data_IF_283567682301
#
_entry.id   IF_283567682301
#
_cell.length_a   1.000
_cell.length_b   1.000
_cell.length_c   1.000
_cell.angle_alpha   90.00
_cell.angle_beta   90.00
_cell.angle_gamma   90.00
#
_symmetry.space_group_name_H-M   'P 1'
#
loop_
_entity.id
_entity.type
_entity.pdbx_description
1 polymer ?
#
# COMPACT_ATOMS: atom_id res chain seq x y z
N UNK A 1 -12.70 3.92 29.16
CA UNK A 1 -12.36 5.12 28.06
C UNK A 1 -13.06 4.76 26.61
N UNK A 2 -13.24 5.76 26.28
CA UNK A 2 -13.99 5.45 25.10
C UNK A 2 -13.21 5.88 23.77
N UNK A 3 -13.36 5.36 22.91
CA UNK A 3 -12.47 5.02 21.67
C UNK A 3 -13.56 5.87 20.91
N UNK A 4 -13.44 7.22 20.77
CA UNK A 4 -14.14 8.10 19.46
C UNK A 4 -13.37 7.74 18.43
N UNK A 5 -14.30 9.16 17.51
CA UNK A 5 -13.52 9.34 15.75
C UNK A 5 -12.17 9.96 16.47
N UNK A 6 -11.75 10.75 17.05
CA UNK A 6 -10.83 11.54 17.42
C UNK A 6 -9.55 10.04 17.26
N UNK A 7 -9.85 9.48 17.82
CA UNK A 7 -8.71 7.91 17.92
C UNK A 7 -8.72 7.11 16.64
N UNK A 8 -9.47 6.72 16.02
CA UNK A 8 -9.60 6.72 14.63
C UNK A 8 -8.95 7.27 13.97
N UNK A 9 -9.09 8.78 13.57
CA UNK A 9 -8.28 9.88 12.81
C UNK A 9 -6.93 9.80 13.04
N UNK A 10 -6.40 9.90 14.43
CA UNK A 10 -5.40 10.07 15.16
C UNK A 10 -4.29 8.49 14.25
N UNK A 11 -4.87 7.42 14.31
CA UNK A 11 -4.42 5.92 13.90
C UNK A 11 -4.39 6.31 12.35
N UNK A 12 -5.10 6.56 11.76
CA UNK A 12 -5.29 7.01 10.36
C UNK A 12 -4.13 7.78 10.08
N UNK A 13 -3.66 8.98 10.51
CA UNK A 13 -2.82 9.93 10.14
C UNK A 13 -1.91 9.72 10.60
N UNK A 14 -1.34 8.73 11.68
CA UNK A 14 0.01 8.05 11.59
C UNK A 14 0.12 7.04 10.39
N UNK A 15 -0.78 6.43 10.31
CA UNK A 15 -0.48 5.22 8.97
C UNK A 15 -0.19 6.13 7.88
N UNK A 16 -0.69 6.72 7.46
CA UNK A 16 -0.52 7.33 6.44
C UNK A 16 1.02 8.25 6.29
N UNK A 17 1.21 9.01 7.41
CA UNK A 17 2.68 9.58 7.95
C UNK A 17 3.52 8.82 7.53
N UNK A 18 3.53 7.63 7.93
CA UNK A 18 4.55 6.46 7.83
C UNK A 18 4.79 5.82 6.56
N UNK A 19 3.62 5.85 5.92
CA UNK A 19 3.48 5.16 4.52
C UNK A 19 4.16 6.70 3.31
N UNK A 20 3.89 7.47 3.77
CA UNK A 20 4.38 9.01 3.00
C UNK A 20 5.95 8.54 3.34
N UNK A 21 6.07 8.56 4.67
CA UNK A 21 7.96 8.62 5.24
C UNK A 21 8.23 7.00 4.34
N UNK A 22 8.03 5.79 4.26
CA UNK A 22 8.01 4.90 3.70
C UNK A 22 8.94 5.03 1.89
N UNK A 23 7.92 5.54 1.24
CA UNK A 23 8.03 6.20 0.40
C UNK A 23 9.02 7.28 0.00
N UNK A 24 9.30 8.19 0.80
CA UNK A 24 10.76 9.22 0.65
C UNK A 24 12.38 8.62 1.29
N UNK A 25 11.86 7.49 1.71
CA UNK A 25 13.00 7.31 2.65
C UNK A 25 13.48 5.87 1.60
N UNK A 26 12.96 4.94 1.28
CA UNK A 26 13.19 3.91 0.39
C UNK A 26 12.90 3.93 -1.09
N UNK A 27 13.09 5.09 -1.73
CA UNK A 27 12.71 5.20 -3.44
C UNK A 27 13.35 4.33 -4.62
N UNK A 28 14.27 3.63 -3.94
CA UNK A 28 14.79 2.15 -4.71
C UNK A 28 14.35 0.99 -4.19
N UNK A 29 13.39 1.32 -3.53
CA UNK A 29 12.90 -0.39 -2.84
C UNK A 29 11.43 -0.68 -3.20
N UNK A 30 10.89 -1.20 -4.60
CA UNK A 30 9.77 -0.85 -5.29
C UNK A 30 8.62 -2.01 -4.46
N UNK A 31 9.00 -3.21 -3.82
CA UNK A 31 8.24 -3.43 -2.41
C UNK A 31 8.12 -2.81 -1.36
N UNK A 32 8.66 -1.75 -0.69
CA UNK A 32 8.38 -1.21 0.34
C UNK A 32 7.65 -0.28 -0.14
N UNK A 33 7.85 0.80 -1.73
CA UNK A 33 7.13 1.48 -1.97
C UNK A 33 5.41 1.23 -2.09
N UNK A 34 5.24 -0.13 -2.61
CA UNK A 34 4.69 -0.54 -2.87
C UNK A 34 3.70 -0.76 -1.35
N UNK A 35 4.14 -1.30 -0.43
CA UNK A 35 3.35 -1.57 1.02
C UNK A 35 3.27 0.02 1.63
N UNK A 36 3.85 0.94 1.29
CA UNK A 36 3.68 2.56 1.71
C UNK A 36 2.08 2.90 1.20
N UNK A 37 2.08 2.87 -0.14
CA UNK A 37 1.15 2.81 -0.92
C UNK A 37 0.04 2.19 -0.06
N UNK A 38 -0.29 0.94 0.20
CA UNK A 38 -1.24 0.75 1.21
C UNK A 38 -1.58 0.92 1.97
N UNK A 39 -0.31 0.71 2.68
CA UNK A 39 -0.65 1.84 4.46
C UNK A 39 -1.37 2.96 4.10
N UNK A 40 -1.04 3.74 3.34
CA UNK A 40 -1.89 5.40 2.69
C UNK A 40 -3.40 5.26 2.31
N UNK A 41 -3.29 3.94 1.61
CA UNK A 41 -4.61 3.18 1.33
C UNK A 41 -5.72 2.64 2.61
N UNK A 42 -5.04 2.10 3.57
CA UNK A 42 -5.08 1.18 4.48
C UNK A 42 -6.05 2.31 5.62
N UNK A 43 -5.31 3.58 6.09
CA UNK A 43 -5.68 5.41 6.43
C UNK A 43 -6.86 5.69 5.44
N UNK A 44 -6.93 5.66 4.94
CA UNK A 44 -7.99 6.14 4.22
C UNK A 44 -9.25 5.62 4.42
N UNK A 45 -8.98 4.32 4.28
CA UNK A 45 -10.05 3.40 4.06
C UNK A 45 -11.14 3.95 5.84
N UNK A 46 -9.85 3.37 6.77
CA UNK A 46 -10.11 3.41 8.60
C UNK A 46 -11.19 5.42 8.52
N UNK A 47 -10.59 5.89 7.73
CA UNK A 47 -11.46 7.32 7.80
C UNK A 47 -13.09 7.62 7.38
N UNK A 48 -12.91 6.35 6.02
CA UNK A 48 -14.13 6.41 5.30
C UNK A 48 -15.16 5.52 6.52
N UNK A 49 -14.56 4.90 7.51
CA UNK A 49 -15.25 3.74 8.13
C UNK A 49 -15.62 4.83 9.47
N UNK A 50 -15.00 5.53 9.63
CA UNK A 50 -14.66 6.34 11.18
C UNK A 50 -15.84 7.32 10.95
N UNK A 51 -16.25 8.38 9.35
CA UNK A 51 -17.29 9.14 9.65
C UNK A 51 -18.43 8.33 8.86
N UNK A 52 -18.36 6.78 8.45
CA UNK A 52 -19.37 6.46 8.07
C UNK A 52 -19.90 6.18 9.36
N UNK A 53 -19.66 5.48 10.47
CA UNK A 53 -20.30 5.25 11.75
C UNK A 53 -20.59 6.46 12.81
N UNK A 54 -19.76 7.60 12.53
CA UNK A 54 -20.10 8.77 13.49
C UNK A 54 -21.36 9.30 12.45
N UNK A 55 -21.91 9.72 11.11
CA UNK A 55 -22.74 10.14 10.35
C UNK A 55 -23.65 9.62 10.10
N UNK A 56 -23.77 8.38 10.73
CA UNK A 56 -25.01 7.20 10.51
C UNK A 56 -24.85 6.61 9.27
N UNK A 57 -24.39 6.78 8.20
CA UNK A 57 -24.29 7.04 6.75
C UNK A 57 -23.46 5.82 6.20
N UNK A 58 -24.22 4.72 5.95
CA UNK A 58 -23.23 3.87 4.47
C UNK A 58 -22.39 3.69 3.94
N UNK A 59 -22.50 4.93 2.87
CA UNK A 59 -21.91 4.96 1.77
C UNK A 59 -20.52 5.26 2.08
N UNK A 60 -19.62 5.81 3.13
CA UNK A 60 -18.52 5.57 3.71
C UNK A 60 -18.06 4.53 3.73
N UNK A 61 -18.92 3.62 4.07
CA UNK A 61 -18.89 1.77 4.43
C UNK A 61 -18.34 1.22 3.39
N UNK A 62 -19.23 1.82 1.99
CA UNK A 62 -19.41 1.27 0.30
C UNK A 62 -18.25 1.66 -0.74
N UNK A 63 -17.74 2.95 0.24
CA UNK A 63 -16.51 3.67 -0.71
C UNK A 63 -15.56 2.98 -0.33
N UNK A 64 -15.23 2.29 1.53
CA UNK A 64 -14.28 1.34 2.24
C UNK A 64 -14.32 0.36 1.27
N UNK A 65 -15.52 -0.45 0.85
CA UNK A 65 -15.21 -1.80 0.33
C UNK A 65 -15.01 -1.49 -1.34
N UNK A 66 -15.15 -0.36 -2.01
CA UNK A 66 -14.35 0.04 -3.11
C UNK A 66 -13.23 0.10 -3.23
N UNK A 67 -12.52 0.97 -2.40
CA UNK A 67 -10.70 1.12 -2.32
C UNK A 67 -10.52 -0.12 -2.00
N UNK A 68 -11.01 -1.14 -0.96
CA UNK A 68 -10.12 -2.50 -0.68
C UNK A 68 -9.84 -3.10 -1.50
N UNK A 69 -11.16 -3.24 -2.87
CA UNK A 69 -11.68 -3.91 -4.16
C UNK A 69 -10.21 -3.61 -5.23
N UNK A 70 -10.34 -2.46 -5.19
CA UNK A 70 -8.82 -1.67 -5.68
C UNK A 70 -7.69 -1.83 -5.27
N UNK A 71 -7.61 -1.92 -4.13
CA UNK A 71 -6.16 -1.98 -3.46
C UNK A 71 -6.02 -3.41 -3.85
N UNK A 72 -6.61 -4.28 -3.51
CA UNK A 72 -6.19 -6.02 -3.73
C UNK A 72 -6.03 -5.82 -4.86
N UNK A 73 -6.65 -5.73 -6.11
CA UNK A 73 -6.34 -5.31 -7.48
C UNK A 73 -4.87 -5.09 -8.00
N UNK A 74 -4.81 -4.10 -7.74
CA UNK A 74 -3.38 -3.14 -7.65
C UNK A 74 -2.40 -4.27 -7.02
N UNK A 75 -2.41 -4.68 -5.85
CA UNK A 75 -1.69 -5.48 -5.07
C UNK A 75 -1.15 -6.78 -5.83
N UNK A 76 -2.51 -7.19 -6.86
CA UNK A 76 -2.10 -8.93 -7.26
C UNK A 76 -1.36 -8.20 -8.44
N UNK A 77 -1.53 -7.04 -9.38
CA UNK A 77 -0.96 -6.77 -10.53
C UNK A 77 0.23 -6.36 -10.05
N UNK A 78 0.64 -5.56 -8.79
CA UNK A 78 1.96 -5.57 -8.62
C UNK A 78 2.81 -6.34 -8.25
N UNK A 79 2.31 -7.72 -7.79
CA UNK A 79 3.24 -8.50 -7.18
C UNK A 79 3.44 -9.60 -8.65
N UNK A 80 2.33 -9.31 -9.23
CA UNK A 80 2.53 -10.34 -10.61
C UNK A 80 4.10 -9.34 -11.40
N UNK A 81 3.64 -8.01 -11.68
CA UNK A 81 5.25 -7.56 -12.21
C UNK A 81 6.26 -7.04 -11.63
N UNK A 82 6.33 -7.81 -10.27
CA UNK A 82 7.46 -8.21 -9.51
C UNK A 82 8.17 -8.91 -9.48
N UNK A 83 7.41 -9.85 -9.82
CA UNK A 83 7.63 -11.59 -9.77
C UNK A 83 8.17 -11.47 -11.20
N UNK A 84 7.89 -10.94 -12.57
CA UNK A 84 8.23 -11.19 -13.90
C UNK A 84 9.47 -10.05 -13.32
N UNK A 85 9.60 -8.99 -13.09
CA UNK A 85 10.76 -8.51 -12.90
C UNK A 85 12.59 -9.22 -12.04
N UNK A 86 11.27 -9.40 -11.37
CA UNK A 86 12.69 -9.67 -10.57
C UNK A 86 13.46 -10.95 -11.26
N UNK A 87 12.87 -12.20 -12.18
CA UNK A 87 12.96 -13.21 -12.95
C UNK A 87 13.42 -13.02 -13.84
N UNK A 88 12.96 -11.60 -14.70
CA UNK A 88 14.18 -11.06 -15.83
C UNK A 88 15.93 -10.85 -15.43
N UNK A 89 15.59 -9.71 -14.03
CA UNK A 89 16.85 -9.63 -13.62
C UNK A 89 17.91 -10.65 -13.15
N UNK A 90 17.05 -11.74 -13.05
CA UNK A 90 17.95 -12.23 -12.44
C UNK A 90 18.52 -13.57 -13.71
N UNK A 91 17.76 -13.41 -14.37
CA UNK A 91 18.49 -13.76 -15.80
C UNK A 91 19.67 -12.86 -16.36
N UNK A 92 19.23 -11.41 -16.42
CA UNK A 92 20.15 -10.78 -17.07
C UNK A 92 21.25 -10.48 -16.19
N UNK A 93 21.25 -10.77 -14.83
CA UNK A 93 22.38 -11.11 -13.85
C UNK A 93 23.70 -11.86 -14.52
N UNK A 94 22.89 -13.27 -14.68
CA UNK A 94 23.34 -14.35 -15.08
C UNK A 94 24.07 -14.32 -16.51
N UNK A 95 23.32 -13.71 -17.39
CA UNK A 95 23.88 -13.52 -18.52
C UNK A 95 25.18 -12.45 -18.41
N UNK A 96 25.28 -11.76 -17.62
CA UNK A 96 26.21 -10.63 -17.08
C UNK A 96 27.28 -11.46 -17.01
N UNK A 97 27.35 -12.28 -15.61
CA UNK A 97 28.52 -13.28 -15.21
C UNK A 97 28.82 -13.86 -16.27
N UNK A 98 28.36 -14.54 -17.18
CA UNK A 98 28.76 -15.34 -18.15
C UNK A 98 29.55 -14.60 -19.05
N UNK A 99 29.40 -13.58 -19.30
CA UNK A 99 29.88 -12.27 -20.66
C UNK A 99 31.21 -12.29 -19.58
N UNK A 100 30.94 -11.86 -18.65
CA UNK A 100 32.44 -11.18 -17.64
C UNK A 100 33.33 -12.30 -17.76
N UNK A 101 33.12 -13.41 -17.71
CA UNK A 101 33.67 -14.89 -17.49
C UNK A 101 34.09 -15.62 -18.92
N UNK A 102 33.60 -15.15 -19.95
CA UNK A 102 33.56 -15.59 -21.45
C UNK A 102 35.05 -14.62 -21.84
#
# INVERSE_FOLDING_TARGET
MAVGLAHYLTVAAILFTTGVFGIFLNRKNVIIIMMSIELMLLAVNINFVAFSVVLHDLVGQIFAMFVLTVAAAEAAIGLAILVVYFRNRGTIEVADIHMMRG
#
